data_IF_186248739943
#
_entry.id   IF_186248739943
#
_cell.length_a   1.000
_cell.length_b   1.000
_cell.length_c   1.000
_cell.angle_alpha   90.00
_cell.angle_beta   90.00
_cell.angle_gamma   90.00
#
_symmetry.space_group_name_H-M   'P 1'
#
loop_
_entity.id
_entity.type
_entity.pdbx_description
1 polymer ?
#
# COMPACT_ATOMS: atom_id res chain seq x y z
N UNK A 1 2.85 -22.59 -24.52
CA UNK A 1 1.80 -20.74 -24.17
C UNK A 1 2.73 -19.93 -24.08
N UNK A 2 2.34 -19.08 -25.20
CA UNK A 2 2.96 -17.58 -25.39
C UNK A 2 2.12 -16.88 -24.56
N UNK A 3 2.27 -16.46 -23.40
CA UNK A 3 1.78 -15.39 -22.85
C UNK A 3 2.25 -13.99 -22.88
N UNK A 4 1.44 -12.79 -23.55
CA UNK A 4 2.33 -11.55 -24.08
C UNK A 4 2.98 -11.11 -22.75
N UNK A 5 4.20 -10.36 -23.14
CA UNK A 5 4.70 -9.89 -21.81
C UNK A 5 4.34 -8.94 -20.86
N UNK A 6 3.27 -8.31 -21.77
CA UNK A 6 2.30 -7.01 -21.40
C UNK A 6 1.57 -7.24 -20.47
N UNK A 7 1.02 -8.59 -20.41
CA UNK A 7 -0.06 -9.00 -19.18
C UNK A 7 0.83 -9.43 -17.86
N UNK A 8 2.01 -10.47 -18.27
CA UNK A 8 2.46 -10.84 -17.08
C UNK A 8 2.91 -9.54 -16.33
N UNK A 9 3.54 -8.71 -16.95
CA UNK A 9 4.23 -7.03 -16.28
C UNK A 9 3.05 -6.56 -15.59
N UNK A 10 1.68 -6.26 -16.37
CA UNK A 10 0.91 -5.81 -15.81
C UNK A 10 -0.21 -6.16 -14.64
N UNK A 11 0.29 -7.77 -14.25
CA UNK A 11 -0.07 -8.54 -12.86
C UNK A 11 0.63 -8.18 -12.23
N UNK A 12 2.37 -8.19 -11.96
CA UNK A 12 3.27 -7.89 -11.28
C UNK A 12 2.96 -6.55 -10.74
N UNK A 13 2.94 -5.65 -11.51
CA UNK A 13 2.36 -4.29 -11.18
C UNK A 13 1.55 -3.90 -10.48
N UNK A 14 0.74 -4.52 -10.47
CA UNK A 14 -0.95 -4.57 -10.01
C UNK A 14 -0.70 -5.24 -8.47
N UNK A 15 -0.16 -6.70 -8.51
CA UNK A 15 0.33 -7.36 -7.36
C UNK A 15 1.10 -6.10 -6.18
N UNK A 16 2.09 -5.88 -6.80
CA UNK A 16 3.24 -4.97 -6.10
C UNK A 16 2.28 -3.72 -5.61
N UNK A 17 1.68 -3.32 -6.55
CA UNK A 17 0.95 -1.58 -5.61
C UNK A 17 -0.36 -1.49 -5.06
N UNK A 18 -0.97 -2.93 -4.95
CA UNK A 18 -2.04 -3.20 -4.23
C UNK A 18 -1.42 -3.76 -2.74
N UNK A 19 0.04 -4.39 -2.44
CA UNK A 19 0.67 -4.36 -1.27
C UNK A 19 1.06 -3.48 -0.84
N UNK A 20 1.78 -2.25 -1.32
CA UNK A 20 1.84 -1.08 -0.93
C UNK A 20 0.81 -0.29 -0.22
N UNK A 21 -0.30 -0.39 -1.01
CA UNK A 21 -1.46 0.64 -0.96
C UNK A 21 -1.67 -0.16 0.80
N UNK A 22 -1.84 -1.14 0.90
CA UNK A 22 -1.81 -1.88 2.28
C UNK A 22 -1.13 -1.62 3.48
N UNK A 23 0.48 -1.76 2.99
CA UNK A 23 2.02 -1.58 3.64
C UNK A 23 1.51 0.10 4.30
N UNK A 24 1.02 0.86 3.32
CA UNK A 24 0.48 2.03 3.35
C UNK A 24 -0.74 2.81 4.82
N UNK A 25 -1.50 2.02 4.80
CA UNK A 25 -2.26 2.26 6.04
C UNK A 25 -1.55 1.66 7.62
N UNK A 26 -1.20 0.44 7.24
CA UNK A 26 -0.48 0.25 8.61
C UNK A 26 0.94 0.88 9.14
N UNK A 27 1.09 1.60 7.88
CA UNK A 27 2.69 2.43 8.11
C UNK A 27 1.60 3.65 9.12
N UNK A 28 0.54 3.72 8.69
CA UNK A 28 0.17 5.51 9.37
C UNK A 28 0.04 4.96 10.43
N UNK A 29 -0.94 3.98 11.00
CA UNK A 29 -1.22 3.59 12.79
C UNK A 29 -0.24 3.03 13.17
N UNK A 30 1.17 2.48 12.77
CA UNK A 30 2.21 2.27 13.56
C UNK A 30 3.79 3.76 13.67
N UNK A 31 2.84 4.70 13.08
CA UNK A 31 3.79 5.68 13.25
C UNK A 31 3.32 6.15 14.19
N UNK A 32 1.93 6.38 14.55
CA UNK A 32 1.44 6.81 15.77
C UNK A 32 1.37 6.30 17.22
N UNK A 33 2.60 5.00 16.94
CA UNK A 33 2.80 4.49 18.25
C UNK A 33 4.13 3.91 18.57
N UNK A 34 5.23 5.04 18.32
CA UNK A 34 6.56 5.27 18.11
C UNK A 34 7.57 3.83 17.34
N UNK A 35 6.47 3.06 16.72
CA UNK A 35 7.47 1.52 16.17
C UNK A 35 8.24 1.90 15.35
N UNK A 36 8.70 3.09 15.08
CA UNK A 36 9.42 3.50 13.63
C UNK A 36 9.44 3.09 12.80
N UNK A 37 8.15 2.72 11.65
CA UNK A 37 7.80 2.01 10.88
C UNK A 37 8.42 2.12 9.40
N UNK A 38 9.02 1.61 9.03
CA UNK A 38 10.10 1.75 6.94
C UNK A 38 9.28 0.87 6.22
N UNK A 39 9.03 1.42 5.00
CA UNK A 39 8.72 0.63 4.00
C UNK A 39 10.21 0.25 3.24
N UNK A 40 10.41 -0.80 2.71
CA UNK A 40 11.70 -1.44 1.97
C UNK A 40 10.69 -1.87 0.64
N UNK A 41 11.50 -1.36 -0.18
CA UNK A 41 11.06 -1.69 -1.81
C UNK A 41 11.14 -3.23 -1.76
N UNK A 42 10.16 -4.44 -2.63
CA UNK A 42 9.23 -3.10 -3.18
C UNK A 42 8.20 -3.26 -2.29
N UNK A 43 8.09 -4.37 -1.37
CA UNK A 43 6.54 -4.13 -0.50
C UNK A 43 7.35 -5.03 0.96
N UNK A 44 8.13 -4.79 1.27
CA UNK A 44 8.58 -5.07 2.77
C UNK A 44 8.07 -4.19 3.71
N UNK A 45 7.32 -4.12 5.00
CA UNK A 45 7.03 -3.60 5.89
C UNK A 45 8.32 -3.87 6.96
N UNK A 46 9.13 -2.95 7.62
CA UNK A 46 9.77 -3.20 8.85
C UNK A 46 9.62 -2.13 9.64
N UNK A 47 10.07 -2.24 10.78
CA UNK A 47 9.53 -1.67 12.56
C UNK A 47 10.36 -2.07 13.52
N UNK A 48 10.54 -1.48 14.27
CA UNK A 48 11.24 -1.77 15.83
C UNK A 48 9.92 -1.99 17.02
N UNK A 49 10.31 -2.80 17.57
CA UNK A 49 9.04 -3.78 18.27
C UNK A 49 10.13 -4.63 19.56
N UNK A 50 9.77 -4.14 21.09
CA UNK A 50 10.35 -4.72 21.78
C UNK A 50 12.00 -4.63 21.91
N UNK A 51 12.60 -3.37 20.93
CA UNK A 51 13.99 -4.03 21.05
C UNK A 51 14.21 -4.87 19.98
N UNK A 52 14.15 -5.10 18.61
CA UNK A 52 14.71 -5.60 17.99
C UNK A 52 13.32 -5.17 16.55
N UNK A 53 14.11 -5.23 15.54
CA UNK A 53 13.83 -5.02 14.25
C UNK A 53 12.80 -6.21 13.50
N UNK A 54 11.69 -6.26 13.44
CA UNK A 54 10.67 -7.26 12.49
C UNK A 54 10.98 -6.39 11.05
N UNK A 55 10.64 -7.44 9.95
CA UNK A 55 10.17 -7.39 8.92
C UNK A 55 9.25 -8.54 8.37
N UNK A 56 8.68 -7.85 7.42
CA UNK A 56 7.65 -8.48 6.99
C UNK A 56 7.17 -8.52 5.14
N UNK A 57 7.63 -9.47 4.46
CA UNK A 57 6.88 -9.59 3.52
C UNK A 57 5.64 -9.52 3.02
N UNK A 58 4.48 -10.12 3.58
CA UNK A 58 3.49 -10.67 3.75
C UNK A 58 2.99 -10.30 5.05
N UNK A 59 1.28 -9.95 4.19
CA UNK A 59 0.62 -9.45 5.79
C UNK A 59 0.08 -10.31 6.45
N UNK A 60 -0.02 -11.41 5.84
CA UNK A 60 -0.27 -13.17 6.78
C UNK A 60 0.39 -13.15 7.47
N UNK A 61 1.85 -13.17 7.10
CA UNK A 61 2.97 -13.21 8.35
C UNK A 61 2.90 -12.05 9.10
N UNK A 62 2.64 -10.83 9.33
CA UNK A 62 2.09 -10.06 10.43
C UNK A 62 1.07 -10.13 11.36
N UNK A 63 0.36 -10.94 10.81
CA UNK A 63 -1.21 -11.05 11.07
C UNK A 63 -0.75 -12.34 12.23
N UNK A 64 -0.07 -13.17 11.58
CA UNK A 64 0.20 -14.68 12.42
C UNK A 64 1.24 -14.22 13.88
N UNK A 65 2.45 -13.08 13.25
CA UNK A 65 2.95 -12.67 14.58
C UNK A 65 2.24 -11.63 15.63
N UNK A 66 0.98 -10.92 15.33
CA UNK A 66 0.05 -10.09 15.68
C UNK A 66 -0.58 -10.94 16.99
N UNK A 67 -1.05 -11.78 16.14
CA UNK A 67 -1.67 -13.00 17.17
C UNK A 67 -1.33 -13.39 18.40
N UNK A 68 0.33 -13.64 18.66
CA UNK A 68 1.74 -14.19 19.37
C UNK A 68 1.41 -12.81 20.36
N UNK A 69 1.26 -11.65 19.98
CA UNK A 69 1.92 -10.45 20.51
C UNK A 69 0.75 -9.59 21.09
N UNK A 70 0.10 -9.43 22.29
CA UNK A 70 -1.14 -8.64 22.29
C UNK A 70 -0.52 -7.65 22.39
N UNK A 71 0.01 -6.57 22.67
CA UNK A 71 0.40 -5.18 22.09
C UNK A 71 0.41 -4.75 20.29
N UNK A 72 1.07 -5.83 19.82
CA UNK A 72 1.11 -5.36 18.42
C UNK A 72 -0.37 -5.95 17.92
N UNK A 73 -1.43 -6.69 18.53
CA UNK A 73 -2.94 -7.25 18.22
C UNK A 73 -3.43 -5.97 18.92
N UNK A 74 -3.67 -5.25 19.50
CA UNK A 74 -4.26 -4.42 19.61
C UNK A 74 -3.96 -3.26 18.71
N UNK A 75 -2.80 -2.95 18.59
CA UNK A 75 -2.50 -1.56 17.43
C UNK A 75 -3.28 -1.93 15.86
N UNK A 76 -2.94 -3.15 15.41
CA UNK A 76 -3.24 -3.83 14.60
C UNK A 76 -5.20 -3.96 14.23
N UNK A 77 -6.02 -3.83 15.87
CA UNK A 77 -7.45 -3.80 15.55
C UNK A 77 -7.84 -2.24 15.38
N UNK A 78 -7.10 -1.24 15.34
CA UNK A 78 -7.05 0.22 15.21
C UNK A 78 -7.34 0.32 14.28
N UNK A 79 -6.36 -0.31 13.19
CA UNK A 79 -6.28 -0.70 11.83
C UNK A 79 -7.67 -1.00 11.11
N UNK A 80 -8.33 -2.41 11.43
CA UNK A 80 -9.20 -2.57 10.91
C UNK A 80 -10.32 -2.33 10.95
N UNK A 81 -10.88 -1.85 12.48
CA UNK A 81 -11.38 -0.18 12.59
C UNK A 81 -12.01 0.61 11.80
N UNK A 82 -10.12 1.34 11.30
CA UNK A 82 -10.55 2.22 10.71
C UNK A 82 -10.68 2.14 9.06
N UNK A 83 -10.23 1.02 8.51
CA UNK A 83 -10.45 0.32 7.36
C UNK A 83 -12.03 -0.30 7.00
N UNK A 84 -13.09 -0.35 8.06
CA UNK A 84 -14.48 -0.90 7.82
C UNK A 84 -15.25 0.43 7.89
N UNK A 85 -14.56 1.96 8.33
CA UNK A 85 -15.17 3.52 8.82
C UNK A 85 -14.55 4.04 7.13
N UNK A 86 -13.68 3.72 6.65
CA UNK A 86 -13.26 4.53 5.17
C UNK A 86 -15.03 3.87 4.38
N UNK A 87 -15.59 4.83 3.90
CA UNK A 87 -16.36 4.82 2.56
C UNK A 87 -15.12 4.63 1.26
N UNK A 88 -15.49 3.50 0.71
CA UNK A 88 -14.31 3.79 -0.78
C UNK A 88 -14.38 4.95 -1.03
N UNK A 89 -13.87 5.31 -1.53
CA UNK A 89 -13.73 6.70 -2.58
C UNK A 89 -14.28 6.33 -3.70
N UNK A 90 -15.48 5.39 -4.41
CA UNK A 90 -15.75 5.26 -5.89
C UNK A 90 -14.58 6.40 -6.58
N UNK A 91 -13.91 5.74 -7.53
CA UNK A 91 -13.27 6.22 -7.76
C UNK A 91 -13.54 6.91 -9.31
N UNK A 92 -14.71 7.83 -9.51
CA UNK A 92 -14.90 8.04 -10.21
C UNK A 92 -13.63 8.96 -11.78
N UNK A 93 -13.00 7.81 -11.82
CA UNK A 93 -12.03 8.16 -12.80
C UNK A 93 -12.27 9.02 -13.73
N UNK A 94 -11.68 10.56 -13.71
CA UNK A 94 -12.46 11.77 -15.01
C UNK A 94 -12.05 11.33 -16.34
N UNK A 95 -12.80 11.17 -17.54
CA UNK A 95 -12.27 10.53 -18.45
C UNK A 95 -11.79 11.46 -18.82
N UNK A 96 -10.51 11.35 -19.23
CA UNK A 96 -9.06 11.63 -19.93
C UNK A 96 -9.02 12.41 -21.25
N UNK A 97 -10.27 12.98 -21.75
CA UNK A 97 -10.34 13.61 -23.32
C UNK A 97 -8.56 13.81 -23.67
N UNK A 98 -8.97 12.91 -24.87
CA UNK A 98 -7.11 13.16 -25.23
C UNK A 98 -7.14 14.35 -25.84
N UNK A 99 -6.36 15.25 -25.04
CA UNK A 99 -5.55 16.37 -25.73
C UNK A 99 -4.58 15.79 -27.13
N UNK A 100 -4.94 16.60 -28.50
CA UNK A 100 -4.37 15.92 -29.71
C UNK A 100 -3.17 16.94 -29.44
N UNK A 101 -1.52 16.36 -29.91
CA UNK A 101 -0.85 17.15 -30.73
C UNK A 101 -0.91 18.57 -31.30
N UNK A 102 -1.91 18.73 -31.75
CA UNK A 102 -2.43 20.42 -32.69
C UNK A 102 -2.36 21.34 -31.35
N UNK A 103 -2.57 20.88 -29.97
CA UNK A 103 -3.31 22.20 -29.00
C UNK A 103 -2.25 22.93 -28.32
N UNK A 104 -1.14 22.19 -28.31
CA UNK A 104 -0.01 22.45 -27.98
C UNK A 104 0.74 24.24 -28.31
N UNK A 105 0.26 24.49 -29.61
CA UNK A 105 1.07 25.25 -30.58
C UNK A 105 0.03 26.85 -30.49
N UNK A 106 -0.87 27.13 -29.47
CA UNK A 106 -1.00 28.62 -29.05
C UNK A 106 -0.30 29.00 -28.31
N UNK A 107 1.47 29.48 -28.62
CA UNK A 107 1.45 30.62 -28.00
C UNK A 107 1.16 31.88 -28.17
N UNK A 108 0.33 32.34 -27.55
CA UNK A 108 -0.58 34.04 -27.92
C UNK A 108 0.85 35.06 -26.94
N UNK A 109 0.89 35.58 -28.64
CA UNK A 109 2.09 37.27 -28.48
C UNK A 109 0.53 38.01 -29.22
#
# INVERSE_FOLDING_TARGET
MKGNPDKVIGRFFTETLQARREWHDILHVMKGKNLQPRLLYPARLSFRFEGEIKSFTDKQKLREFSNTKPTLQQILKELIWAEKKRPQPETKIPQMTRLTSKDIYIVKR
#
